data_IF_068352319744
#
_entry.id   IF_068352319744
#
_cell.length_a   1.000
_cell.length_b   1.000
_cell.length_c   1.000
_cell.angle_alpha   90.00
_cell.angle_beta   90.00
_cell.angle_gamma   90.00
#
_symmetry.space_group_name_H-M   'P 1'
#
loop_
_entity.id
_entity.type
_entity.pdbx_description
1 polymer ?
#
# COMPACT_ATOMS: atom_id res chain seq x y z
N UNK A 1 37.56 -14.70 -10.64
CA UNK A 1 36.57 -14.56 -12.69
C UNK A 1 35.60 -13.53 -12.32
N UNK A 2 36.03 -11.78 -12.03
CA UNK A 2 35.14 -10.76 -12.08
C UNK A 2 35.40 -9.35 -12.68
N UNK A 3 34.64 -9.56 -14.07
CA UNK A 3 34.82 -8.46 -14.66
C UNK A 3 34.01 -7.96 -15.94
N UNK A 4 33.24 -9.29 -15.97
CA UNK A 4 32.20 -9.17 -17.40
C UNK A 4 31.04 -9.36 -17.73
N UNK A 5 30.31 -9.03 -16.65
CA UNK A 5 28.94 -8.46 -16.56
C UNK A 5 28.85 -7.12 -16.63
N UNK A 6 28.99 -5.98 -16.46
CA UNK A 6 28.62 -4.56 -17.48
C UNK A 6 28.94 -4.51 -18.39
N UNK A 7 29.88 -4.98 -19.37
CA UNK A 7 29.94 -4.80 -20.66
C UNK A 7 29.33 -5.32 -21.39
N UNK A 8 28.63 -6.58 -21.43
CA UNK A 8 27.70 -6.99 -22.07
C UNK A 8 26.54 -6.40 -22.37
N UNK A 9 26.15 -5.67 -21.25
CA UNK A 9 24.75 -4.61 -20.98
C UNK A 9 24.75 -3.75 -22.17
N UNK A 10 25.93 -3.44 -22.18
CA UNK A 10 25.95 -2.05 -22.96
C UNK A 10 26.13 -1.91 -24.22
N UNK A 11 26.59 -2.85 -25.12
CA UNK A 11 26.62 -3.18 -25.90
C UNK A 11 25.38 -3.70 -26.78
N UNK A 12 24.70 -4.61 -25.84
CA UNK A 12 23.32 -4.81 -26.25
C UNK A 12 22.46 -3.33 -26.39
N UNK A 13 22.55 -2.29 -25.63
CA UNK A 13 21.91 -1.44 -25.56
C UNK A 13 22.20 -0.48 -26.93
N UNK A 14 23.57 -0.31 -27.14
CA UNK A 14 24.04 0.46 -28.09
C UNK A 14 23.02 -0.31 -29.59
N UNK A 15 22.93 -1.67 -29.90
CA UNK A 15 22.31 -2.36 -30.70
C UNK A 15 21.04 -1.71 -31.02
N UNK A 16 20.60 -1.68 -29.64
CA UNK A 16 19.12 -1.69 -29.88
C UNK A 16 18.59 0.09 -29.99
N UNK A 17 19.21 1.21 -29.94
CA UNK A 17 19.35 2.49 -30.36
C UNK A 17 19.59 2.93 -31.76
N UNK A 18 20.55 2.27 -32.16
CA UNK A 18 21.55 1.95 -34.03
C UNK A 18 20.00 1.15 -34.83
N UNK A 19 19.30 0.04 -34.16
CA UNK A 19 18.26 -0.24 -34.32
C UNK A 19 17.31 0.67 -34.80
N UNK A 20 16.76 1.52 -33.93
CA UNK A 20 15.82 2.68 -33.48
C UNK A 20 15.89 3.63 -34.56
N UNK A 21 17.29 4.11 -34.85
CA UNK A 21 17.40 4.95 -35.33
C UNK A 21 17.60 4.60 -37.16
N UNK A 22 17.52 3.43 -37.40
CA UNK A 22 17.67 3.41 -38.87
C UNK A 22 16.22 3.01 -39.12
N UNK A 23 15.47 2.89 -38.36
CA UNK A 23 14.05 2.41 -38.37
C UNK A 23 13.16 3.56 -38.36
N UNK A 24 13.34 4.96 -38.43
CA UNK A 24 12.83 6.36 -38.16
C UNK A 24 12.58 6.78 -39.74
N UNK A 25 11.42 7.02 -40.03
CA UNK A 25 11.31 8.06 -40.84
C UNK A 25 11.61 9.01 -41.18
N UNK A 26 12.24 9.67 -42.43
CA UNK A 26 12.99 10.76 -42.08
C UNK A 26 11.75 11.65 -41.81
N UNK A 27 11.97 12.87 -41.25
CA UNK A 27 11.16 14.17 -40.92
C UNK A 27 10.87 14.48 -39.62
N UNK A 28 10.89 13.19 -38.66
CA UNK A 28 10.57 13.63 -37.07
C UNK A 28 11.29 14.14 -36.09
N UNK A 29 11.51 15.29 -36.15
CA UNK A 29 12.49 15.61 -34.98
C UNK A 29 11.73 15.60 -33.49
N UNK A 30 12.65 14.87 -33.13
CA UNK A 30 11.86 14.54 -31.53
C UNK A 30 11.65 15.77 -30.59
N UNK A 31 10.70 16.74 -29.84
CA UNK A 31 10.72 17.15 -29.39
C UNK A 31 11.63 16.62 -28.09
N UNK A 32 12.84 16.80 -27.78
CA UNK A 32 13.48 16.65 -26.46
C UNK A 32 12.70 18.10 -25.72
N UNK A 33 11.78 17.75 -24.68
CA UNK A 33 11.23 18.12 -23.61
C UNK A 33 12.03 17.61 -22.59
N UNK A 34 12.57 18.82 -22.23
CA UNK A 34 13.91 18.53 -21.01
C UNK A 34 13.06 17.51 -19.37
N UNK A 35 13.73 16.57 -19.39
CA UNK A 35 13.28 15.97 -17.82
C UNK A 35 13.51 16.44 -17.09
N UNK A 36 14.55 17.88 -17.01
CA UNK A 36 14.76 19.02 -15.75
C UNK A 36 13.08 19.36 -15.37
N UNK A 37 12.03 19.65 -16.35
CA UNK A 37 11.46 20.00 -15.45
C UNK A 37 9.98 19.33 -15.08
N UNK A 38 9.96 18.34 -14.24
CA UNK A 38 9.48 16.89 -13.52
C UNK A 38 10.19 17.04 -12.50
N UNK A 39 11.77 16.57 -12.29
CA UNK A 39 12.80 16.62 -11.37
C UNK A 39 13.05 17.95 -10.73
N UNK A 40 12.04 18.62 -9.76
CA UNK A 40 12.66 19.46 -9.06
C UNK A 40 13.85 19.19 -8.64
N UNK A 41 15.34 20.04 -8.66
CA UNK A 41 16.24 19.83 -8.09
C UNK A 41 16.50 19.79 -6.47
N UNK A 42 15.76 19.83 -5.77
CA UNK A 42 15.22 20.09 -4.40
C UNK A 42 14.30 19.76 -4.02
N UNK A 43 14.40 19.65 -2.69
CA UNK A 43 13.06 18.99 -1.86
C UNK A 43 12.06 20.58 -2.09
N UNK A 44 10.17 20.15 -2.34
CA UNK A 44 9.62 21.01 -2.19
C UNK A 44 9.12 21.58 -0.71
N UNK A 45 9.72 23.01 -0.71
CA UNK A 45 9.69 23.66 0.68
C UNK A 45 8.14 24.47 0.63
N UNK A 46 6.94 24.12 1.29
CA UNK A 46 5.74 24.96 1.47
C UNK A 46 5.67 25.91 2.71
N UNK A 47 5.50 27.00 3.24
CA UNK A 47 5.63 27.52 4.14
C UNK A 47 3.88 27.81 4.49
N UNK A 48 3.94 27.09 5.76
CA UNK A 48 1.79 26.91 6.19
C UNK A 48 1.95 27.84 7.37
N UNK A 49 2.92 28.49 7.28
CA UNK A 49 2.09 29.07 8.60
C UNK A 49 2.42 31.00 8.44
N UNK A 50 2.39 31.51 9.26
CA UNK A 50 1.93 33.16 9.54
C UNK A 50 2.94 34.16 9.16
N UNK A 51 2.81 35.48 9.22
CA UNK A 51 3.59 36.42 9.55
C UNK A 51 4.41 36.57 11.00
N UNK A 52 3.45 36.16 11.67
CA UNK A 52 3.67 36.52 13.12
C UNK A 52 4.80 35.04 13.63
N UNK A 53 5.45 33.86 13.07
CA UNK A 53 6.01 32.77 13.49
C UNK A 53 7.24 33.12 13.79
N UNK A 54 7.31 32.83 14.66
CA UNK A 54 9.40 33.00 15.46
C UNK A 54 10.53 32.75 14.22
N UNK A 55 10.16 31.91 13.04
CA UNK A 55 11.22 31.34 12.58
C UNK A 55 10.38 30.75 11.38
N UNK A 56 11.24 31.60 10.01
CA UNK A 56 11.09 30.93 8.80
C UNK A 56 12.20 30.04 8.07
N UNK A 57 11.63 29.11 7.31
CA UNK A 57 12.21 27.95 6.61
C UNK A 57 12.53 28.94 5.17
N UNK A 58 13.45 29.23 4.82
CA UNK A 58 13.64 29.54 3.78
C UNK A 58 14.36 28.49 2.32
N UNK A 59 15.13 28.06 2.89
CA UNK A 59 15.63 26.66 2.19
C UNK A 59 15.81 25.69 2.52
N UNK A 60 15.90 24.27 2.21
CA UNK A 60 16.67 23.37 2.47
C UNK A 60 16.63 22.25 1.30
N UNK A 61 17.69 21.47 1.59
CA UNK A 61 18.61 20.23 0.18
C UNK A 61 19.08 19.14 1.11
N UNK A 62 19.08 18.04 0.49
CA UNK A 62 19.62 16.93 0.70
C UNK A 62 20.23 16.23 0.13
N UNK A 63 21.11 15.72 0.67
CA UNK A 63 22.45 14.84 0.42
C UNK A 63 22.60 13.50 0.24
N UNK A 64 22.24 12.20 -0.31
CA UNK A 64 22.05 12.30 -1.60
C UNK A 64 20.72 12.96 -2.04
N UNK A 65 20.17 13.81 -3.05
CA UNK A 65 18.75 13.62 -3.83
C UNK A 65 18.97 13.12 -4.76
N UNK A 66 17.34 12.52 -5.14
CA UNK A 66 16.74 12.21 -4.64
C UNK A 66 17.19 11.02 -3.06
N UNK A 67 16.54 11.15 -1.91
CA UNK A 67 17.57 10.42 -0.78
C UNK A 67 17.48 9.13 -1.34
N UNK A 68 18.15 7.78 -0.71
CA UNK A 68 18.33 6.57 -0.82
C UNK A 68 18.29 5.42 0.12
N UNK A 69 17.49 4.65 0.14
CA UNK A 69 17.17 3.71 0.80
C UNK A 69 18.27 2.61 1.53
N UNK A 70 18.80 2.98 2.62
CA UNK A 70 19.96 2.18 3.72
C UNK A 70 21.07 3.50 3.36
N UNK A 71 21.13 4.34 2.53
CA UNK A 71 22.18 5.21 2.75
C UNK A 71 22.01 6.63 3.87
N UNK A 72 22.92 7.01 4.32
CA UNK A 72 22.51 8.19 4.73
C UNK A 72 22.58 9.77 4.32
N UNK A 73 21.85 10.63 5.39
CA UNK A 73 21.12 11.68 3.99
C UNK A 73 22.15 13.05 5.13
N UNK A 74 22.05 13.83 3.99
CA UNK A 74 22.78 15.23 5.06
C UNK A 74 21.61 16.17 4.48
N UNK A 75 21.43 16.69 5.45
CA UNK A 75 20.51 17.75 5.13
C UNK A 75 20.59 19.48 5.15
N UNK A 76 20.97 20.28 4.34
CA UNK A 76 21.26 21.14 4.49
C UNK A 76 19.97 22.19 4.36
N UNK A 77 19.89 23.17 5.31
CA UNK A 77 19.03 24.16 5.25
C UNK A 77 18.94 25.59 6.11
N UNK A 78 18.69 26.07 5.51
CA UNK A 78 18.74 28.09 5.96
C UNK A 78 17.60 28.37 5.92
N UNK A 79 17.22 29.29 7.07
CA UNK A 79 16.34 29.79 7.87
C UNK A 79 16.42 31.04 8.35
N UNK A 80 15.11 31.84 9.23
CA UNK A 80 15.58 32.94 9.63
C UNK A 80 15.03 33.21 11.18
N UNK A 81 15.25 33.34 11.76
CA UNK A 81 14.73 33.88 13.54
C UNK A 81 14.34 35.17 13.61
N UNK A 82 13.00 35.41 13.42
CA UNK A 82 12.66 37.10 13.55
C UNK A 82 12.45 37.43 15.11
N UNK A 83 12.27 36.35 15.92
CA UNK A 83 12.13 36.50 17.64
C UNK A 83 13.50 35.48 18.15
N UNK A 84 13.86 35.72 19.40
CA UNK A 84 14.52 35.09 20.41
C UNK A 84 13.85 33.28 20.82
N UNK A 85 14.33 32.75 20.15
CA UNK A 85 13.84 31.16 20.68
C UNK A 85 14.22 30.62 21.81
N UNK A 86 13.95 30.84 23.32
CA UNK A 86 14.22 30.02 24.27
C UNK A 86 14.07 28.74 24.95
N UNK A 87 14.30 28.28 25.92
CA UNK A 87 14.66 26.77 26.25
C UNK A 87 13.74 26.01 26.09
N UNK A 88 13.28 24.96 25.70
CA UNK A 88 11.75 24.37 25.89
C UNK A 88 11.00 24.39 24.09
N UNK A 89 11.52 25.01 23.56
CA UNK A 89 10.98 25.31 22.28
C UNK A 89 11.02 24.06 21.41
N UNK A 90 10.39 23.41 20.65
CA UNK A 90 10.03 22.09 19.95
C UNK A 90 9.47 21.78 18.66
N UNK A 91 10.08 20.99 17.63
CA UNK A 91 9.32 20.95 16.04
C UNK A 91 8.96 19.62 16.46
N UNK A 92 7.41 19.36 16.34
CA UNK A 92 6.86 17.91 15.95
C UNK A 92 7.37 17.58 14.24
N UNK A 93 7.31 16.75 13.77
CA UNK A 93 8.33 16.21 12.81
C UNK A 93 6.92 15.15 12.18
N UNK A 94 6.57 15.18 11.65
CA UNK A 94 5.61 13.98 10.93
C UNK A 94 5.53 13.55 9.43
N UNK A 95 6.24 12.89 9.67
CA UNK A 95 6.45 11.55 8.26
C UNK A 95 5.41 11.41 7.88
N UNK A 96 5.21 11.68 6.45
CA UNK A 96 3.29 11.74 6.27
C UNK A 96 4.05 10.77 4.65
N UNK A 97 3.15 9.32 4.64
CA UNK A 97 3.91 8.93 3.23
C UNK A 97 2.43 8.92 2.29
N UNK A 98 1.08 9.38 2.72
CA UNK A 98 -0.15 9.55 2.33
C UNK A 98 -1.09 10.33 3.08
N UNK A 99 -1.87 11.03 2.65
CA UNK A 99 -2.91 11.94 3.09
C UNK A 99 -3.43 11.39 4.19
N UNK A 100 -3.57 10.41 4.42
CA UNK A 100 -4.37 9.19 5.63
C UNK A 100 -3.55 8.50 6.24
N UNK A 101 -1.80 8.62 6.16
CA UNK A 101 -1.47 7.64 7.20
C UNK A 101 0.14 8.40 7.61
N UNK A 102 0.14 9.16 9.09
CA UNK A 102 1.31 10.08 9.35
C UNK A 102 1.91 8.27 10.08
N UNK A 103 3.44 7.82 9.08
CA UNK A 103 4.49 7.05 9.38
C UNK A 103 4.59 6.97 10.94
N UNK A 104 5.20 8.58 11.30
CA UNK A 104 6.13 8.68 12.60
C UNK A 104 5.97 10.17 12.85
N UNK A 105 5.53 10.51 14.03
CA UNK A 105 5.88 11.96 14.68
C UNK A 105 6.76 11.71 15.45
N UNK A 106 8.01 12.54 15.10
CA UNK A 106 9.23 12.73 16.03
C UNK A 106 8.94 13.80 16.51
N UNK A 107 9.61 14.08 17.94
CA UNK A 107 9.18 15.56 18.70
C UNK A 107 11.42 15.99 18.91
N UNK A 108 11.62 17.01 18.39
CA UNK A 108 12.49 17.56 17.92
C UNK A 108 13.05 18.75 19.15
N UNK A 109 13.38 18.47 20.44
CA UNK A 109 13.66 19.61 21.39
C UNK A 109 14.81 20.56 20.30
N UNK A 110 14.52 21.81 20.13
CA UNK A 110 15.53 22.83 19.12
C UNK A 110 16.91 23.21 20.03
N UNK A 111 16.69 23.23 21.26
CA UNK A 111 17.13 23.66 22.60
C UNK A 111 18.59 22.61 22.74
N UNK A 112 18.25 21.11 22.75
CA UNK A 112 19.21 20.28 22.95
C UNK A 112 19.77 20.21 21.36
N UNK A 113 19.28 20.23 20.45
CA UNK A 113 20.24 19.64 19.27
C UNK A 113 21.11 21.02 18.52
N UNK A 114 20.93 22.10 19.22
CA UNK A 114 21.35 23.42 19.22
C UNK A 114 22.67 23.46 20.16
N UNK A 115 23.14 22.76 21.04
CA UNK A 115 24.07 22.65 21.95
C UNK A 115 25.05 21.22 21.64
N UNK A 116 24.65 20.56 20.56
CA UNK A 116 25.33 19.78 19.56
C UNK A 116 25.95 19.93 18.40
N UNK A 117 25.36 21.21 17.66
CA UNK A 117 25.48 21.92 16.30
C UNK A 117 26.19 23.41 16.63
N UNK A 118 26.98 24.15 15.56
CA UNK A 118 27.48 25.00 15.57
C UNK A 118 25.77 26.30 15.39
N UNK A 119 24.69 26.02 15.72
CA UNK A 119 23.88 26.86 16.42
C UNK A 119 24.01 27.46 17.53
N UNK A 120 24.75 27.36 18.44
CA UNK A 120 24.86 27.96 20.11
C UNK A 120 24.25 27.51 20.97
N UNK A 121 24.31 28.20 22.36
CA UNK A 121 23.75 27.86 23.37
C UNK A 121 22.08 28.72 22.91
N UNK A 122 21.32 28.02 23.94
CA UNK A 122 19.64 28.78 24.28
C UNK A 122 19.91 29.90 25.14
N UNK A 123 18.95 30.63 25.07
CA UNK A 123 17.98 31.34 24.21
C UNK A 123 18.59 31.53 22.75
N UNK A 124 18.60 31.51 21.35
CA UNK A 124 18.78 31.64 19.91
C UNK A 124 18.70 33.14 19.67
N UNK A 125 19.45 33.46 19.73
CA UNK A 125 19.22 35.22 19.38
C UNK A 125 18.51 35.01 17.44
N UNK A 126 17.62 36.29 17.42
CA UNK A 126 17.09 36.83 15.84
C UNK A 126 18.28 37.01 14.88
N UNK A 127 18.21 35.80 14.27
CA UNK A 127 19.12 35.73 12.92
C UNK A 127 18.95 34.47 11.88
N UNK A 128 19.63 34.67 10.97
CA UNK A 128 19.98 33.46 9.96
C UNK A 128 20.81 32.77 10.59
N UNK A 129 20.02 31.50 10.53
CA UNK A 129 20.68 30.60 10.32
C UNK A 129 20.85 29.10 9.52
N UNK A 130 22.50 28.92 9.27
CA UNK A 130 22.58 27.91 8.72
C UNK A 130 22.78 26.49 8.99
N UNK A 131 21.99 25.18 8.90
CA UNK A 131 22.10 23.72 9.24
C UNK A 131 22.65 23.00 8.35
N UNK A 132 23.76 22.45 9.03
CA UNK A 132 24.06 21.36 7.78
C UNK A 132 24.15 20.12 9.10
N UNK A 133 23.35 18.71 8.51
CA UNK A 133 23.26 17.72 9.49
C UNK A 133 23.15 16.74 8.96
N UNK A 134 23.85 14.84 8.98
CA UNK A 134 23.99 14.41 8.64
C UNK A 134 22.50 13.39 9.53
N UNK A 135 21.55 13.40 8.97
CA UNK A 135 20.47 12.56 9.66
C UNK A 135 21.07 10.87 9.36
N UNK A 136 20.34 10.32 10.09
CA UNK A 136 20.70 8.66 10.59
C UNK A 136 20.36 7.81 8.63
N UNK A 137 20.27 6.92 8.93
CA UNK A 137 20.18 5.99 7.75
C UNK A 137 18.97 5.83 6.98
N UNK A 138 18.12 5.72 6.30
CA UNK A 138 17.15 5.60 5.31
C UNK A 138 16.75 4.27 5.88
N UNK A 139 15.22 3.96 6.29
CA UNK A 139 15.52 2.32 7.07
C UNK A 139 15.15 1.94 5.50
N UNK A 140 15.81 0.67 5.26
CA UNK A 140 15.83 -0.38 4.29
C UNK A 140 14.21 -0.36 3.61
N UNK A 141 13.33 -0.58 4.49
CA UNK A 141 11.31 -1.12 4.43
C UNK A 141 11.19 0.06 3.98
N UNK A 142 11.24 1.29 3.86
CA UNK A 142 10.58 2.54 3.55
C UNK A 142 10.42 2.31 2.19
N UNK A 143 8.91 2.71 1.95
CA UNK A 143 8.21 2.06 0.61
C UNK A 143 8.49 3.43 -0.47
N UNK A 144 8.73 2.61 -1.71
CA UNK A 144 9.30 4.12 -2.48
C UNK A 144 7.85 5.05 -2.88
N UNK A 145 7.81 6.32 -2.94
CA UNK A 145 7.00 7.05 -3.69
C UNK A 145 6.65 8.46 -2.96
N UNK A 146 6.51 9.05 -3.05
CA UNK A 146 6.08 10.64 -2.48
C UNK A 146 5.95 11.06 -1.02
N UNK A 147 6.79 11.68 0.11
CA UNK A 147 6.95 11.84 1.50
C UNK A 147 6.43 13.32 1.59
N UNK A 148 5.98 13.43 2.38
CA UNK A 148 5.50 14.74 2.65
C UNK A 148 6.09 15.10 4.60
N UNK A 149 6.35 15.73 4.86
CA UNK A 149 7.14 16.02 6.33
C UNK A 149 7.02 17.13 7.14
N UNK A 150 5.96 17.24 7.24
CA UNK A 150 5.03 18.19 8.21
C UNK A 150 5.48 18.62 9.40
N UNK A 151 6.56 20.18 9.45
CA UNK A 151 7.12 20.57 10.54
C UNK A 151 6.29 21.00 11.49
N UNK A 152 5.91 20.93 12.63
CA UNK A 152 4.66 22.10 13.78
C UNK A 152 5.78 22.19 15.03
N UNK A 153 5.80 23.48 14.82
CA UNK A 153 6.94 23.99 16.12
C UNK A 153 6.07 25.06 16.95
N UNK A 154 6.15 24.64 18.52
CA UNK A 154 5.88 25.69 19.23
C UNK A 154 6.59 26.19 20.14
N UNK A 155 6.73 27.36 21.01
CA UNK A 155 7.28 27.90 22.08
C UNK A 155 6.46 28.62 22.58
N UNK A 156 7.25 28.70 23.96
CA UNK A 156 6.31 29.35 24.89
C UNK A 156 7.19 30.83 25.50
N UNK A 157 7.03 32.25 25.50
CA UNK A 157 7.38 32.84 25.86
C UNK A 157 7.92 32.93 27.66
N UNK A 158 8.61 33.92 28.20
CA UNK A 158 8.47 33.66 29.66
C UNK A 158 7.29 34.37 30.48
N UNK A 159 6.74 34.70 29.84
CA UNK A 159 5.09 35.22 30.53
C UNK A 159 4.25 33.61 30.27
N UNK A 160 4.82 32.76 29.36
CA UNK A 160 3.64 31.52 29.43
C UNK A 160 2.65 31.37 28.46
N UNK A 161 3.01 32.85 27.35
CA UNK A 161 2.36 32.16 26.41
C UNK A 161 2.60 31.79 25.31
N UNK A 162 1.59 30.26 24.22
CA UNK A 162 2.35 29.85 23.36
C UNK A 162 2.20 30.16 22.00
N UNK A 163 3.38 30.58 21.50
CA UNK A 163 3.46 31.00 20.06
C UNK A 163 3.92 30.26 19.16
N UNK A 164 3.72 29.86 17.62
CA UNK A 164 4.21 29.10 16.71
C UNK A 164 5.40 29.76 16.12
N UNK A 165 6.27 28.70 16.61
CA UNK A 165 7.74 28.65 15.97
C UNK A 165 8.18 28.22 14.68
N UNK A 166 7.55 27.53 13.77
CA UNK A 166 7.00 27.39 12.49
C UNK A 166 6.44 26.80 11.95
N UNK A 167 5.94 26.43 10.79
CA UNK A 167 4.97 25.73 9.78
C UNK A 167 5.54 25.54 8.49
N UNK A 168 5.86 24.47 8.67
CA UNK A 168 6.61 23.98 7.39
C UNK A 168 6.37 22.50 6.50
N UNK A 169 5.75 22.90 5.21
CA UNK A 169 5.51 21.12 4.58
C UNK A 169 7.02 20.99 3.58
N UNK A 170 7.32 19.80 3.31
CA UNK A 170 8.40 18.99 3.01
C UNK A 170 8.02 18.40 2.15
N UNK A 171 8.39 18.23 0.57
CA UNK A 171 8.23 17.29 0.32
C UNK A 171 9.53 16.56 -1.02
N UNK A 172 9.45 14.96 -1.12
CA UNK A 172 10.44 14.81 -1.84
C UNK A 172 10.31 13.50 -1.92
N UNK A 173 10.71 12.94 -3.15
CA UNK A 173 10.51 11.51 -3.93
C UNK A 173 11.80 10.32 -2.88
N UNK A 174 11.24 8.91 -2.79
CA UNK A 174 11.95 8.18 -2.52
C UNK A 174 11.93 7.14 -3.74
N UNK A 175 13.08 6.91 -4.55
CA UNK A 175 13.23 6.12 -5.74
C UNK A 175 13.30 4.57 -5.00
N UNK A 176 12.54 3.59 -6.17
CA UNK A 176 13.10 2.34 -5.88
C UNK A 176 14.89 2.05 -6.57
N UNK A 177 14.91 0.86 -5.83
CA UNK A 177 16.54 0.72 -5.91
C UNK A 177 17.18 0.69 -6.89
N UNK A 178 16.30 -0.01 -7.99
CA UNK A 178 16.73 0.04 -9.25
C UNK A 178 16.88 1.47 -10.31
N UNK A 179 15.93 2.33 -9.90
CA UNK A 179 15.77 3.70 -10.81
C UNK A 179 17.05 4.52 -10.38
N UNK A 180 17.80 4.34 -9.77
CA UNK A 180 18.73 5.91 -9.58
C UNK A 180 19.53 5.18 -10.16
N UNK A 181 20.13 4.26 -11.16
CA UNK A 181 20.70 3.95 -12.17
C UNK A 181 20.07 4.91 -13.72
N UNK A 182 19.05 4.46 -13.82
CA UNK A 182 18.31 4.77 -15.02
C UNK A 182 17.88 6.08 -15.42
N UNK A 183 17.52 6.96 -14.22
CA UNK A 183 17.51 8.82 -14.14
C UNK A 183 18.21 9.31 -14.87
N UNK A 184 19.83 8.82 -15.49
CA UNK A 184 20.59 9.74 -15.64
C UNK A 184 21.01 9.04 -17.54
N UNK A 185 20.28 8.06 -18.23
CA UNK A 185 20.27 7.06 -19.12
C UNK A 185 19.53 6.61 -19.30
N UNK A 186 18.48 7.04 -20.49
CA UNK A 186 16.94 6.58 -20.76
C UNK A 186 15.69 6.78 -20.12
N UNK A 187 15.23 7.43 -21.32
CA UNK A 187 13.79 7.45 -21.43
C UNK A 187 12.80 6.72 -20.97
N UNK A 188 12.21 6.39 -19.97
CA UNK A 188 10.80 5.32 -19.46
C UNK A 188 9.86 6.77 -19.12
N UNK A 189 8.46 6.82 -20.03
CA UNK A 189 7.52 7.45 -20.53
C UNK A 189 7.28 8.27 -19.12
N UNK A 190 6.87 9.26 -18.44
CA UNK A 190 6.86 10.10 -17.13
C UNK A 190 5.18 9.43 -16.89
N UNK A 191 4.28 8.41 -17.66
CA UNK A 191 2.66 8.03 -17.88
C UNK A 191 2.95 6.84 -16.08
N UNK A 192 4.13 6.07 -16.10
CA UNK A 192 4.27 4.88 -15.06
C UNK A 192 4.40 5.35 -13.70
N UNK A 193 5.11 6.48 -13.34
CA UNK A 193 4.90 6.97 -11.71
C UNK A 193 4.01 7.49 -11.37
N UNK A 194 3.55 8.58 -12.51
CA UNK A 194 2.21 9.52 -12.01
C UNK A 194 1.18 8.77 -11.53
N UNK A 195 0.64 7.79 -12.03
CA UNK A 195 -0.65 6.80 -12.24
C UNK A 195 -0.69 6.45 -10.49
N UNK A 196 0.28 5.77 -9.76
CA UNK A 196 -0.01 5.38 -8.89
C UNK A 196 0.06 6.25 -7.39
N UNK A 197 0.67 7.42 -7.48
CA UNK A 197 0.69 8.58 -7.23
C UNK A 197 -0.26 9.77 -6.59
N UNK A 198 -0.41 10.03 -7.76
CA UNK A 198 -2.09 11.43 -8.03
C UNK A 198 -3.28 10.64 -7.34
N UNK A 199 -3.52 9.49 -7.49
CA UNK A 199 -4.31 9.02 -6.89
C UNK A 199 -5.30 9.31 -5.57
N UNK A 200 -4.66 10.32 -4.86
CA UNK A 200 -4.92 10.32 -3.25
C UNK A 200 -4.86 11.76 -3.18
N UNK A 201 -5.02 12.81 -4.06
CA UNK A 201 -5.07 14.50 -3.63
C UNK A 201 -6.29 15.21 -3.96
N UNK A 202 -7.25 15.33 -3.24
CA UNK A 202 -7.94 16.39 -3.19
C UNK A 202 -9.81 15.23 -3.61
N UNK A 203 -10.34 15.63 -2.03
CA UNK A 203 -11.81 15.22 -2.51
C UNK A 203 -12.35 14.71 -0.84
N UNK A 204 -12.92 15.38 -0.31
CA UNK A 204 -13.97 14.64 1.01
C UNK A 204 -14.87 13.39 -0.05
N UNK A 205 -14.60 12.20 0.29
CA UNK A 205 -15.15 11.16 -0.41
C UNK A 205 -15.19 10.14 0.46
N UNK A 206 -16.66 8.95 -0.06
CA UNK A 206 -17.05 7.88 0.67
C UNK A 206 -15.64 6.87 0.88
N UNK A 207 -16.21 6.38 2.71
CA UNK A 207 -14.99 5.70 3.16
C UNK A 207 -14.72 4.47 2.27
N UNK A 208 -13.15 4.46 2.03
CA UNK A 208 -13.09 3.05 1.66
C UNK A 208 -12.45 1.85 2.78
N UNK A 209 -12.60 2.26 4.19
CA UNK A 209 -12.31 1.41 5.14
C UNK A 209 -12.97 1.80 6.25
N UNK A 210 -12.92 0.77 6.95
CA UNK A 210 -14.23 0.68 8.33
C UNK A 210 -13.59 -0.11 9.58
N UNK A 211 -13.86 0.94 10.84
CA UNK A 211 -13.14 0.77 11.85
C UNK A 211 -11.89 0.41 11.95
N UNK A 212 -11.09 0.88 13.33
CA UNK A 212 -9.52 1.00 13.44
C UNK A 212 -9.32 -0.26 14.60
N UNK A 213 -8.21 -0.45 14.45
CA UNK A 213 -7.86 -1.92 15.40
C UNK A 213 -8.27 -1.63 16.88
N UNK A 214 -9.06 -2.23 17.52
CA UNK A 214 -9.83 -2.29 18.57
C UNK A 214 -11.02 -2.35 18.39
N UNK A 215 -11.45 -1.25 17.57
CA UNK A 215 -12.74 -1.40 16.97
C UNK A 215 -13.59 -2.97 17.12
N UNK A 216 -14.81 -2.55 17.29
CA UNK A 216 -15.84 -3.82 16.61
C UNK A 216 -16.51 -2.91 15.33
N UNK A 217 -16.39 -3.75 14.20
CA UNK A 217 -17.32 -3.70 12.98
C UNK A 217 -18.22 -4.81 13.01
N UNK A 218 -19.85 -4.55 12.65
CA UNK A 218 -20.55 -5.59 12.51
C UNK A 218 -21.11 -5.40 10.90
N UNK A 219 -20.94 -6.49 10.40
CA UNK A 219 -21.02 -6.74 8.99
C UNK A 219 -22.94 -7.24 8.76
N UNK A 220 -24.00 -5.84 8.20
CA UNK A 220 -25.16 -5.66 8.47
C UNK A 220 -25.87 -6.86 8.11
N UNK A 221 -25.49 -7.56 7.37
CA UNK A 221 -26.33 -8.62 6.14
C UNK A 221 -25.84 -9.75 6.67
N UNK A 222 -24.79 -10.26 7.20
CA UNK A 222 -24.60 -11.20 8.15
C UNK A 222 -24.57 -11.60 9.51
N UNK A 223 -24.29 -10.67 9.95
CA UNK A 223 -23.92 -10.68 11.24
C UNK A 223 -22.75 -10.59 11.60
N UNK A 224 -21.75 -10.76 11.12
CA UNK A 224 -19.92 -11.27 11.29
C UNK A 224 -19.56 -9.92 12.07
N UNK A 225 -18.90 -10.28 13.16
CA UNK A 225 -18.43 -9.00 14.09
C UNK A 225 -16.70 -9.84 14.13
N UNK A 226 -16.17 -8.20 13.69
CA UNK A 226 -14.78 -8.37 13.56
C UNK A 226 -14.42 -7.52 13.72
N UNK A 227 -12.68 -7.65 14.43
CA UNK A 227 -11.88 -6.78 15.27
C UNK A 227 -10.59 -6.54 14.45
N UNK A 228 -10.17 -5.74 13.70
CA UNK A 228 -9.34 -5.43 13.04
C UNK A 228 -8.05 -6.00 13.59
N UNK A 229 -7.40 -6.38 13.42
CA UNK A 229 -6.01 -6.67 14.34
C UNK A 229 -4.96 -5.59 14.19
N UNK A 230 -4.34 -5.44 15.45
CA UNK A 230 -2.90 -4.56 15.51
C UNK A 230 -1.93 -5.25 14.64
N UNK A 231 -1.16 -4.70 14.33
CA UNK A 231 0.45 -5.40 13.73
C UNK A 231 1.64 -5.40 14.32
N UNK A 232 2.37 -6.13 14.32
CA UNK A 232 3.78 -5.56 14.43
C UNK A 232 4.65 -4.40 13.80
N UNK A 233 4.71 -3.87 14.23
CA UNK A 233 5.53 -2.20 13.73
C UNK A 233 6.24 -2.84 12.43
N UNK A 234 6.72 -3.47 12.11
CA UNK A 234 7.33 -4.25 11.01
C UNK A 234 6.49 -4.37 9.85
N UNK A 235 5.01 -4.82 10.46
CA UNK A 235 4.23 -5.29 9.42
C UNK A 235 3.07 -4.11 8.71
N UNK A 236 3.28 -3.13 9.65
CA UNK A 236 2.55 -1.85 9.55
C UNK A 236 2.07 -1.22 7.94
N UNK A 237 3.30 -1.48 7.05
CA UNK A 237 3.15 -1.32 5.62
C UNK A 237 2.07 -2.03 4.70
N UNK A 238 1.71 -3.43 5.44
CA UNK A 238 1.17 -4.57 4.84
C UNK A 238 -0.72 -3.92 5.03
N UNK A 239 -1.13 -2.77 5.80
CA UNK A 239 -2.18 -2.15 5.52
C UNK A 239 -3.15 -3.13 6.25
N UNK A 240 -3.09 -3.87 7.09
CA UNK A 240 -4.06 -5.08 7.32
C UNK A 240 -4.99 -4.70 8.69
N UNK A 241 -4.95 -3.51 9.11
CA UNK A 241 -5.42 -3.00 10.60
C UNK A 241 -6.97 -2.01 9.80
N UNK A 242 -7.77 -2.75 8.97
CA UNK A 242 -8.43 -2.22 8.84
C UNK A 242 -10.00 -2.98 8.38
N UNK A 243 -11.34 -2.69 7.80
CA UNK A 243 -11.84 -3.40 6.93
C UNK A 243 -12.27 -2.59 6.02
N UNK A 244 -11.57 -2.99 4.80
CA UNK A 244 -11.67 -2.73 3.44
C UNK A 244 -13.02 -3.18 3.01
N UNK A 245 -13.24 -1.97 1.82
CA UNK A 245 -14.49 -1.74 1.31
C UNK A 245 -14.54 -2.97 0.75
N UNK A 246 -13.54 -3.50 -0.03
CA UNK A 246 -13.61 -5.26 -1.14
C UNK A 246 -14.31 -6.11 0.11
N UNK A 247 -13.97 -6.19 1.04
CA UNK A 247 -13.87 -6.99 1.94
C UNK A 247 -15.52 -7.28 2.07
N UNK A 248 -15.92 -5.80 2.65
CA UNK A 248 -17.37 -5.73 2.43
C UNK A 248 -18.06 -5.70 1.56
N UNK A 249 -17.85 -5.66 0.21
CA UNK A 249 -18.46 -6.24 -0.90
C UNK A 249 -18.48 -7.27 -1.12
N UNK A 250 -17.48 -8.31 -0.65
CA UNK A 250 -17.20 -9.19 -0.87
C UNK A 250 -18.08 -10.21 -0.25
N UNK A 251 -17.76 -9.84 1.32
CA UNK A 251 -18.74 -10.25 2.37
C UNK A 251 -20.63 -10.08 1.92
N UNK A 252 -20.88 -9.02 0.71
CA UNK A 252 -21.97 -8.75 0.89
C UNK A 252 -22.48 -9.89 -0.73
N UNK A 253 -21.47 -10.42 -1.36
CA UNK A 253 -21.80 -11.18 -2.53
C UNK A 253 -21.28 -12.83 -2.45
N UNK A 254 -21.34 -12.99 -1.06
CA UNK A 254 -21.03 -14.93 -0.78
C UNK A 254 -21.93 -15.62 -1.71
N UNK A 255 -23.11 -15.24 -1.81
CA UNK A 255 -24.10 -16.21 -2.30
C UNK A 255 -23.52 -16.48 -4.13
N UNK A 256 -22.66 -15.35 -4.06
CA UNK A 256 -22.69 -15.59 -6.18
C UNK A 256 -20.72 -16.35 -6.14
N UNK A 257 -20.83 -16.59 -4.57
CA UNK A 257 -19.93 -17.58 -4.65
C UNK A 257 -19.73 -19.34 -4.68
N UNK A 258 -20.96 -19.52 -5.50
CA UNK A 258 -21.74 -20.74 -5.64
C UNK A 258 -20.87 -22.09 -4.52
N UNK A 259 -21.03 -21.77 -3.54
CA UNK A 259 -20.44 -22.87 -2.31
C UNK A 259 -21.63 -24.03 -2.57
N UNK A 260 -21.60 -25.11 -2.65
CA UNK A 260 -22.74 -26.09 -2.43
C UNK A 260 -23.40 -26.36 -1.84
N UNK A 261 -24.52 -26.56 -1.30
CA UNK A 261 -25.38 -27.10 0.00
C UNK A 261 -24.36 -28.33 0.44
N UNK A 262 -24.30 -28.42 2.17
CA UNK A 262 -23.82 -29.81 2.94
C UNK A 262 -24.96 -30.98 2.05
N UNK A 263 -23.77 -32.44 1.39
CA UNK A 263 -24.32 -33.32 0.82
C UNK A 263 -23.93 -34.54 1.85
N UNK A 264 -24.84 -35.14 2.20
CA UNK A 264 -24.33 -36.34 2.92
C UNK A 264 -23.66 -37.59 2.52
N UNK A 265 -22.41 -37.61 3.05
CA UNK A 265 -21.06 -38.83 1.91
C UNK A 265 -20.09 -37.82 1.41
N UNK A 266 -20.38 -36.67 1.33
CA UNK A 266 -19.50 -35.64 0.83
C UNK A 266 -18.55 -34.74 1.58
N UNK A 267 -17.27 -34.84 1.17
CA UNK A 267 -16.47 -33.97 1.95
C UNK A 267 -16.92 -32.02 1.83
N UNK A 268 -16.33 -31.42 2.72
CA UNK A 268 -16.92 -30.03 2.99
C UNK A 268 -15.98 -29.61 2.04
N UNK A 269 -16.48 -28.24 1.39
CA UNK A 269 -16.19 -27.54 -0.08
C UNK A 269 -14.77 -27.13 0.58
N UNK A 270 -13.65 -26.84 0.04
CA UNK A 270 -12.62 -26.25 0.89
C UNK A 270 -12.43 -24.66 0.32
N UNK A 271 -12.26 -23.82 1.25
CA UNK A 271 -12.46 -22.27 1.06
C UNK A 271 -11.07 -22.09 1.97
N UNK A 272 -10.48 -20.93 0.90
CA UNK A 272 -9.28 -20.18 1.73
C UNK A 272 -9.18 -18.83 1.67
N UNK A 273 -9.33 -17.85 2.34
CA UNK A 273 -9.13 -16.28 2.34
C UNK A 273 -7.36 -16.31 2.11
N UNK A 274 -6.89 -15.19 1.38
CA UNK A 274 -5.79 -14.70 1.67
C UNK A 274 -5.45 -13.44 1.66
N UNK A 275 -4.98 -12.79 2.49
CA UNK A 275 -4.62 -11.63 2.96
C UNK A 275 -5.85 -11.17 3.83
N UNK A 276 -6.51 -12.29 4.71
CA UNK A 276 -7.67 -12.49 5.51
C UNK A 276 -7.85 -10.48 6.67
N UNK A 277 -6.66 -10.45 6.93
CA UNK A 277 -6.45 -9.16 7.98
C UNK A 277 -7.93 -9.57 8.87
N UNK A 278 -8.66 -9.13 8.96
CA UNK A 278 -9.80 -9.18 9.85
C UNK A 278 -10.66 -10.72 9.95
N UNK A 279 -10.43 -10.90 8.86
CA UNK A 279 -11.26 -12.23 8.38
C UNK A 279 -12.54 -12.30 8.00
N UNK A 280 -13.01 -11.05 7.56
CA UNK A 280 -14.39 -10.31 7.29
C UNK A 280 -15.02 -11.80 6.25
N UNK A 281 -14.92 -11.36 4.63
CA UNK A 281 -15.43 -12.82 3.81
C UNK A 281 -15.49 -14.10 4.15
N UNK A 282 -13.76 -14.65 4.82
CA UNK A 282 -14.06 -15.96 4.89
C UNK A 282 -15.37 -16.50 6.45
N UNK A 283 -15.29 -15.43 7.45
CA UNK A 283 -16.40 -15.45 8.43
C UNK A 283 -17.75 -15.79 7.99
N UNK A 284 -17.77 -14.37 7.41
CA UNK A 284 -19.16 -14.61 6.69
C UNK A 284 -19.39 -16.16 5.30
N UNK A 285 -18.64 -16.43 4.76
CA UNK A 285 -18.74 -17.69 4.48
C UNK A 285 -18.98 -18.66 5.05
N UNK A 286 -18.07 -19.05 6.07
CA UNK A 286 -18.24 -19.78 7.31
C UNK A 286 -19.55 -20.11 8.42
N UNK A 287 -19.83 -18.68 8.45
CA UNK A 287 -21.23 -18.71 8.96
C UNK A 287 -22.76 -19.24 8.19
N UNK A 288 -22.39 -18.72 6.46
CA UNK A 288 -23.53 -19.04 6.07
C UNK A 288 -22.95 -20.37 5.44
N UNK A 289 -22.52 -20.67 5.31
CA UNK A 289 -21.90 -22.63 4.64
C UNK A 289 -21.98 -23.28 5.45
N UNK A 290 -21.71 -22.90 6.99
CA UNK A 290 -21.83 -23.78 8.57
C UNK A 290 -21.01 -25.49 7.77
N UNK A 291 -21.65 -26.30 7.51
CA UNK A 291 -21.07 -27.83 7.32
C UNK A 291 -20.78 -28.11 6.10
N UNK A 292 -21.33 -27.34 5.57
CA UNK A 292 -21.01 -27.39 3.68
C UNK A 292 -19.43 -26.75 3.19
N UNK A 293 -18.70 -25.98 4.07
CA UNK A 293 -17.55 -25.67 3.82
C UNK A 293 -16.62 -26.01 4.81
N UNK A 294 -15.44 -25.71 4.59
CA UNK A 294 -14.26 -25.45 5.61
C UNK A 294 -13.33 -24.66 5.13
N UNK A 295 -12.94 -24.13 6.28
CA UNK A 295 -12.56 -22.42 5.76
C UNK A 295 -11.14 -21.79 6.60
N UNK A 296 -10.29 -21.76 5.50
CA UNK A 296 -9.14 -21.17 6.26
C UNK A 296 -8.96 -19.64 6.12
N UNK A 297 -8.45 -18.80 7.44
CA UNK A 297 -7.86 -17.32 6.99
C UNK A 297 -6.62 -17.37 6.91
N UNK A 298 -6.24 -17.39 6.20
CA UNK A 298 -4.47 -16.91 5.93
C UNK A 298 -4.12 -15.42 5.95
N UNK A 299 -3.13 -15.20 6.40
CA UNK A 299 -2.31 -14.01 6.36
C UNK A 299 -1.13 -13.86 6.86
N UNK A 300 -0.11 -12.76 6.74
CA UNK A 300 1.27 -13.11 6.90
C UNK A 300 1.83 -13.22 8.66
N UNK A 301 2.94 -14.79 8.91
CA UNK A 301 2.79 -15.08 10.37
C UNK A 301 3.02 -14.26 11.12
N UNK A 302 2.60 -12.95 11.55
CA UNK A 302 2.38 -12.09 12.41
C UNK A 302 1.73 -12.85 13.92
N UNK A 303 1.99 -12.69 14.88
CA UNK A 303 1.49 -13.55 15.77
C UNK A 303 0.39 -12.46 16.41
N UNK A 304 0.19 -11.45 16.58
CA UNK A 304 -0.60 -10.83 16.38
C UNK A 304 -1.81 -10.48 15.97
N UNK A 305 -1.72 -10.38 14.32
CA UNK A 305 -2.81 -10.30 13.30
C UNK A 305 -3.65 -11.83 13.46
N UNK A 306 -2.31 -13.02 13.59
CA UNK A 306 -3.22 -14.45 13.66
C UNK A 306 -4.22 -14.65 15.06
N UNK A 307 -3.66 -13.80 15.86
CA UNK A 307 -4.40 -14.33 17.44
C UNK A 307 -5.83 -13.49 17.41
N UNK A 308 -5.78 -12.46 16.23
CA UNK A 308 -7.00 -11.49 16.00
C UNK A 308 -7.67 -12.12 15.77
N UNK A 309 -6.98 -12.78 14.36
CA UNK A 309 -8.10 -14.08 13.37
C UNK A 309 -8.84 -14.69 14.14
N UNK A 310 -8.07 -15.51 15.52
CA UNK A 310 -8.53 -16.96 16.22
C UNK A 310 -9.59 -15.83 17.22
N UNK A 311 -9.38 -14.67 17.64
CA UNK A 311 -10.47 -14.20 18.73
C UNK A 311 -11.83 -13.85 17.89
N UNK A 312 -11.40 -13.42 15.95
CA UNK A 312 -12.93 -12.90 15.02
C UNK A 312 -13.46 -14.04 15.27
N UNK A 313 -12.87 -15.52 15.32
CA UNK A 313 -13.30 -16.94 14.84
C UNK A 313 -14.35 -17.24 15.66
N UNK A 314 -13.83 -17.29 16.99
CA UNK A 314 -14.47 -17.70 18.24
C UNK A 314 -15.70 -16.58 18.83
N UNK A 315 -15.39 -15.00 18.52
CA UNK A 315 -16.24 -14.26 18.57
C UNK A 315 -17.37 -14.46 17.71
N UNK A 316 -17.47 -15.13 16.47
CA UNK A 316 -18.46 -15.46 15.46
C UNK A 316 -18.96 -16.72 16.05
N UNK A 317 -18.38 -17.67 16.69
CA UNK A 317 -19.05 -18.79 16.96
C UNK A 317 -18.91 -20.03 15.75
N UNK A 318 -17.57 -20.03 14.96
CA UNK A 318 -17.72 -20.40 13.73
C UNK A 318 -16.05 -21.43 13.81
N UNK A 319 -15.48 -21.42 15.26
CA UNK A 319 -14.28 -22.48 15.55
C UNK A 319 -14.51 -23.67 15.17
N UNK A 320 -15.47 -24.59 14.88
CA UNK A 320 -16.06 -25.77 14.17
C UNK A 320 -15.76 -26.37 12.69
N UNK A 321 -15.24 -24.81 12.12
CA UNK A 321 -15.10 -25.06 10.41
C UNK A 321 -14.24 -23.64 9.89
N UNK A 322 -13.52 -23.52 10.63
CA UNK A 322 -12.61 -22.25 10.36
C UNK A 322 -11.43 -22.47 11.34
N UNK A 323 -10.34 -22.06 10.57
CA UNK A 323 -8.56 -22.59 10.63
C UNK A 323 -7.88 -21.29 10.46
N UNK A 324 -7.19 -20.70 11.17
CA UNK A 324 -6.30 -19.41 11.38
C UNK A 324 -5.09 -20.24 10.99
N UNK A 325 -3.81 -19.59 9.72
CA UNK A 325 -2.92 -19.95 9.56
C UNK A 325 -2.05 -18.79 8.77
N UNK A 326 -1.00 -19.00 9.00
CA UNK A 326 0.03 -18.28 8.66
C UNK A 326 0.40 -18.12 7.59
N UNK A 327 0.86 -17.27 7.05
CA UNK A 327 1.11 -17.67 5.39
C UNK A 327 1.78 -16.43 4.74
N UNK A 328 2.82 -16.47 4.10
CA UNK A 328 3.34 -15.24 3.65
C UNK A 328 3.03 -15.86 1.94
N UNK A 329 3.13 -14.75 1.05
CA UNK A 329 2.36 -15.27 -0.57
C UNK A 329 3.97 -15.76 -0.97
N UNK A 330 4.02 -16.17 -2.16
CA UNK A 330 5.43 -17.13 -2.87
C UNK A 330 5.75 -18.34 -1.85
N UNK A 331 5.42 -17.95 -0.34
CA UNK A 331 5.96 -19.22 0.01
C UNK A 331 5.61 -20.71 0.26
N UNK A 332 6.48 -21.64 0.80
CA UNK A 332 6.09 -22.93 0.34
C UNK A 332 5.05 -23.58 1.75
N UNK A 333 5.73 -22.97 2.77
CA UNK A 333 4.89 -23.68 3.90
C UNK A 333 3.91 -22.86 4.79
N UNK A 334 3.04 -23.44 5.37
CA UNK A 334 2.25 -22.12 6.46
C UNK A 334 2.61 -22.78 7.52
N UNK A 335 2.82 -21.38 8.33
CA UNK A 335 3.45 -21.09 9.75
C UNK A 335 2.24 -21.56 10.46
N UNK A 336 1.39 -22.29 11.36
CA UNK A 336 1.03 -22.70 12.64
C UNK A 336 1.60 -22.12 13.67
N UNK A 337 0.75 -20.82 14.29
CA UNK A 337 1.11 -20.35 15.77
C UNK A 337 -0.14 -21.60 16.40
N UNK A 338 1.46 -22.55 17.33
CA UNK A 338 1.65 -22.79 18.93
C UNK A 338 0.57 -23.67 19.00
N UNK A 339 0.79 -25.18 18.63
CA UNK A 339 0.17 -26.57 19.16
C UNK A 339 -0.91 -26.86 18.80
N UNK A 340 -0.63 -28.15 18.58
CA UNK A 340 -1.63 -28.71 16.78
C UNK A 340 -1.87 -27.82 15.79
N UNK A 341 -0.68 -28.63 15.22
CA UNK A 341 -0.81 -28.38 13.92
C UNK A 341 -1.32 -28.14 13.10
N UNK A 342 -2.85 -27.30 13.06
CA UNK A 342 -4.28 -26.89 11.39
C UNK A 342 -3.27 -27.15 10.32
N UNK A 343 -3.15 -28.24 9.55
CA UNK A 343 -2.83 -28.65 8.17
C UNK A 343 -3.21 -27.78 7.09
N UNK A 344 -3.15 -27.31 6.62
CA UNK A 344 -3.28 -27.13 5.07
C UNK A 344 -3.69 -28.36 4.55
N UNK A 345 -4.71 -28.43 4.00
CA UNK A 345 -5.46 -30.09 3.54
C UNK A 345 -4.76 -30.13 1.92
N UNK A 346 -4.03 -31.63 2.29
CA UNK A 346 -3.60 -32.29 0.71
C UNK A 346 -4.53 -32.05 -0.06
N UNK A 347 -4.18 -31.72 -1.71
CA UNK A 347 -4.92 -31.69 -2.50
C UNK A 347 -5.83 -29.95 -3.34
N UNK A 348 -5.20 -28.91 -2.18
CA UNK A 348 -5.96 -27.68 -2.72
C UNK A 348 -7.03 -27.51 -2.38
N UNK A 349 -7.44 -26.45 -2.38
CA UNK A 349 -8.96 -25.28 -2.29
C UNK A 349 -10.08 -25.39 -3.90
N UNK A 350 -11.13 -25.45 -3.26
CA UNK A 350 -12.00 -25.14 -3.92
C UNK A 350 -12.54 -23.35 -4.90
N UNK A 351 -12.47 -23.44 -3.52
CA UNK A 351 -12.62 -21.64 -3.92
C UNK A 351 -11.24 -20.87 -3.00
N UNK A 352 -10.43 -20.00 -3.83
CA UNK A 352 -9.58 -18.96 -2.83
C UNK A 352 -10.25 -17.57 -3.17
N UNK A 353 -10.71 -16.86 -1.97
CA UNK A 353 -11.10 -15.82 -2.03
C UNK A 353 -9.89 -14.69 -1.48
N UNK A 354 -9.81 -14.02 -1.83
CA UNK A 354 -8.88 -12.37 -1.88
C UNK A 354 -9.64 -10.90 -1.70
N UNK A 355 -9.85 -10.20 -0.50
CA UNK A 355 -10.16 -8.75 -0.99
C UNK A 355 -8.81 -8.38 -0.56
N UNK A 356 -8.88 -6.66 -1.51
CA UNK A 356 -7.79 -5.68 -1.91
C UNK A 356 -6.58 -6.46 -1.14
N UNK A 357 -5.80 -7.24 -2.21
CA UNK A 357 -5.09 -7.69 -1.87
C UNK A 357 -4.04 -7.56 -3.41
N UNK A 358 -4.15 -6.28 -4.32
CA UNK A 358 -4.33 -5.98 -5.27
C UNK A 358 -3.37 -4.56 -5.63
N UNK A 359 -3.30 -3.80 -4.54
CA UNK A 359 -2.43 -2.16 -4.72
C UNK A 359 -1.13 -2.67 -4.33
N UNK A 360 -0.21 -3.49 -4.14
CA UNK A 360 0.89 -3.69 -4.10
C UNK A 360 1.40 -4.45 -5.40
N UNK A 361 2.18 -3.88 -6.21
CA UNK A 361 3.21 -4.12 -7.84
C UNK A 361 3.65 -5.70 -7.47
N UNK A 362 4.67 -5.40 -6.24
CA UNK A 362 5.68 -6.30 -6.05
C UNK A 362 5.41 -7.36 -5.05
N UNK A 363 3.64 -8.12 -4.38
CA UNK A 363 3.60 -8.92 -3.97
C UNK A 363 2.86 -9.70 -5.79
N UNK A 364 2.52 -9.01 -6.57
CA UNK A 364 1.65 -10.00 -7.67
C UNK A 364 2.28 -11.36 -8.15
N UNK A 365 2.97 -11.12 -8.24
CA UNK A 365 3.66 -12.15 -8.72
C UNK A 365 3.98 -13.39 -7.57
N UNK A 366 4.13 -13.15 -6.52
CA UNK A 366 4.28 -14.42 -4.98
C UNK A 366 2.91 -14.58 -4.51
N UNK A 367 1.72 -13.88 -5.01
CA UNK A 367 0.49 -13.53 -4.79
C UNK A 367 0.10 -14.86 -6.14
N UNK A 368 0.40 -14.49 -7.33
CA UNK A 368 0.06 -15.96 -8.29
C UNK A 368 0.21 -17.09 -8.39
N UNK A 369 1.60 -17.27 -7.86
CA UNK A 369 2.52 -18.37 -7.52
C UNK A 369 1.36 -19.03 -5.98
N UNK A 370 1.30 -18.47 -5.34
CA UNK A 370 0.48 -18.92 -4.04
C UNK A 370 -0.99 -19.19 -4.84
N UNK A 371 -1.76 -18.70 -5.78
CA UNK A 371 -3.24 -19.23 -6.23
C UNK A 371 -2.86 -20.36 -6.90
N UNK A 372 -1.40 -20.64 -8.12
CA UNK A 372 -1.61 -21.40 -8.02
C UNK A 372 -1.40 -23.04 -7.74
N UNK A 373 -0.90 -22.75 -6.52
CA UNK A 373 -0.11 -23.72 -5.74
C UNK A 373 -1.63 -24.08 -4.96
N UNK A 374 -1.94 -23.65 -4.82
CA UNK A 374 -3.66 -23.39 -3.63
C UNK A 374 -4.83 -23.90 -4.65
N UNK A 375 -4.59 -23.29 -5.69
CA UNK A 375 -6.21 -23.97 -6.38
C UNK A 375 -6.41 -25.08 -6.75
N UNK A 376 -7.37 -26.25 -6.21
CA UNK A 376 -7.29 -27.23 -6.79
C UNK A 376 -7.82 -27.81 -8.54
N UNK A 377 -6.34 -28.41 -8.71
CA UNK A 377 -6.73 -29.04 -10.27
C UNK A 377 -7.53 -29.83 -10.58
N UNK A 378 -8.04 -29.84 -11.54
CA UNK A 378 -8.98 -30.97 -12.18
C UNK A 378 -8.40 -31.42 -13.52
N UNK A 379 -7.73 -32.48 -14.17
CA UNK A 379 -7.23 -32.87 -15.22
C UNK A 379 -8.44 -34.05 -15.45
N UNK A 380 -9.60 -34.13 -15.53
CA UNK A 380 -11.11 -34.52 -15.87
C UNK A 380 -12.25 -34.22 -16.49
N UNK A 381 -12.26 -33.01 -15.40
CA UNK A 381 -13.51 -32.39 -15.61
C UNK A 381 -13.16 -30.71 -14.91
N UNK A 382 -13.11 -29.98 -16.25
CA UNK A 382 -13.45 -28.56 -16.24
C UNK A 382 -14.27 -27.80 -15.07
N UNK A 383 -15.54 -28.25 -14.77
CA UNK A 383 -16.45 -27.97 -14.01
C UNK A 383 -15.82 -28.12 -12.56
N UNK A 384 -14.84 -29.10 -12.23
CA UNK A 384 -14.17 -29.26 -10.72
C UNK A 384 -13.06 -28.73 -10.53
N UNK A 385 -12.83 -27.62 -11.26
CA UNK A 385 -11.44 -27.19 -10.99
C UNK A 385 -11.88 -25.67 -9.89
N UNK A 386 -10.73 -24.98 -9.27
CA UNK A 386 -10.72 -24.85 -8.05
C UNK A 386 -10.83 -23.14 -8.96
N UNK A 387 -11.25 -22.65 -8.27
CA UNK A 387 -11.41 -20.95 -8.81
C UNK A 387 -10.95 -19.68 -7.70
N UNK A 388 -10.53 -19.34 -7.94
CA UNK A 388 -9.99 -17.64 -7.33
C UNK A 388 -11.10 -16.80 -7.38
N UNK A 389 -11.90 -15.64 -6.20
CA UNK A 389 -12.39 -14.84 -6.84
C UNK A 389 -11.80 -13.78 -5.65
N UNK A 390 -11.09 -12.42 -6.69
CA UNK A 390 -10.86 -11.56 -6.08
C UNK A 390 -11.58 -10.61 -5.82
N UNK A 391 -11.42 -9.25 -5.33
CA UNK A 391 -12.64 -8.17 -5.18
C UNK A 391 -10.94 -7.55 -5.19
N UNK A 392 -10.83 -6.15 -6.05
CA UNK A 392 -9.59 -5.36 -5.80
C UNK A 392 -10.40 -3.62 -5.84
N UNK A 393 -10.02 -2.80 -5.02
CA UNK A 393 -10.43 -1.16 -5.02
C UNK A 393 -9.97 -0.81 -5.63
N UNK A 394 -10.28 -0.07 -6.91
CA UNK A 394 -9.86 1.36 -7.75
C UNK A 394 -9.38 2.50 -7.18
N UNK A 395 -9.06 2.66 -5.89
CA UNK A 395 -8.46 3.57 -5.01
C UNK A 395 -7.18 3.62 -5.26
N UNK A 396 -6.40 2.61 -5.40
CA UNK A 396 -5.01 2.56 -5.89
C UNK A 396 -4.39 2.54 -7.69
N UNK A 397 -5.93 2.99 -8.24
CA UNK A 397 -5.37 2.86 -9.83
C UNK A 397 -5.90 1.63 -10.58
N UNK A 398 -6.13 1.75 -11.98
CA UNK A 398 -6.12 0.65 -12.96
C UNK A 398 -4.97 -0.04 -13.10
N UNK A 399 -3.95 0.62 -12.82
CA UNK A 399 -2.46 0.42 -13.36
C UNK A 399 -1.94 -0.74 -12.58
N UNK A 400 -2.34 -1.28 -11.25
CA UNK A 400 -2.00 -2.36 -10.28
C UNK A 400 -3.00 -3.52 -10.82
N UNK A 401 -4.20 -2.62 -11.04
CA UNK A 401 -4.77 -4.00 -10.94
C UNK A 401 -4.87 -4.86 -12.71
N UNK A 402 -4.27 -3.64 -13.87
CA UNK A 402 -3.84 -4.62 -15.07
C UNK A 402 -2.59 -5.04 -14.89
N UNK A 403 -1.41 -4.85 -14.37
CA UNK A 403 -0.01 -5.60 -13.87
C UNK A 403 -0.65 -6.40 -13.12
N UNK A 404 -1.43 -7.07 -12.15
CA UNK A 404 -1.76 -8.12 -11.84
C UNK A 404 -2.09 -9.21 -12.47
N UNK A 405 -3.47 -8.79 -13.83
CA UNK A 405 -4.17 -9.30 -14.87
C UNK A 405 -2.65 -10.24 -16.13
N UNK A 406 -2.10 -9.08 -15.81
CA UNK A 406 -0.63 -9.79 -17.21
C UNK A 406 0.26 -10.50 -16.34
N UNK A 407 0.52 -10.72 -15.26
CA UNK A 407 1.40 -11.86 -14.51
C UNK A 407 0.18 -12.80 -14.20
N UNK A 408 -0.49 -12.43 -13.64
CA UNK A 408 -1.60 -13.51 -13.61
C UNK A 408 -1.87 -14.48 -15.05
N UNK A 409 -1.81 -13.80 -15.68
CA UNK A 409 -1.67 -14.53 -17.60
C UNK A 409 -0.45 -15.05 -17.76
N UNK A 410 0.48 -14.66 -17.63
CA UNK A 410 1.90 -14.88 -17.34
C UNK A 410 2.58 -16.19 -16.90
N UNK A 411 1.70 -16.20 -15.34
CA UNK A 411 2.06 -17.51 -14.30
C UNK A 411 1.09 -18.65 -14.83
N UNK A 412 0.10 -18.45 -15.92
CA UNK A 412 -0.84 -19.56 -16.50
C UNK A 412 -1.91 -19.26 -15.22
N UNK A 413 -2.36 -18.58 -15.05
CA UNK A 413 -3.90 -18.36 -14.34
C UNK A 413 -5.14 -18.07 -15.71
N UNK A 414 -6.03 -18.06 -16.05
CA UNK A 414 -7.29 -17.89 -16.76
C UNK A 414 -7.60 -17.10 -15.66
N UNK A 415 -8.12 -15.97 -16.80
CA UNK A 415 -9.35 -14.84 -16.06
C UNK A 415 -10.55 -15.39 -16.97
N UNK A 416 -11.52 -15.78 -16.33
CA UNK A 416 -12.31 -16.26 -16.52
C UNK A 416 -13.59 -15.33 -16.58
N UNK A 417 -13.76 -14.12 -15.33
CA UNK A 417 -14.56 -13.50 -15.62
C UNK A 417 -14.06 -11.64 -14.95
N UNK A 418 -14.35 -10.95 -15.46
CA UNK A 418 -13.73 -9.72 -14.73
C UNK A 418 -14.80 -8.21 -15.16
N UNK A 419 -15.24 -7.59 -13.96
CA UNK A 419 -16.20 -6.62 -14.33
C UNK A 419 -15.98 -5.90 -12.91
N UNK A 420 -16.38 -4.55 -13.60
CA UNK A 420 -16.68 -3.66 -12.71
C UNK A 420 -17.72 -3.29 -11.49
N UNK A 421 -18.17 -3.31 -10.26
CA UNK A 421 -18.72 -3.09 -9.54
C UNK A 421 -18.63 -1.86 -8.54
N UNK A 422 -20.20 -0.98 -8.36
CA UNK A 422 -20.02 -0.03 -7.75
C UNK A 422 -19.75 -0.45 -6.42
N UNK A 423 -19.37 0.09 -5.15
CA UNK A 423 -19.36 -0.57 -3.98
C UNK A 423 -20.39 1.28 -3.34
N UNK A 424 -21.19 0.63 -2.74
CA UNK A 424 -22.33 1.68 -2.13
C UNK A 424 -22.21 1.70 -0.54
N UNK A 425 -20.94 1.99 0.04
CA UNK A 425 -21.15 1.63 1.24
C UNK A 425 -21.12 2.74 2.50
N UNK A 426 -22.26 3.88 1.89
CA UNK A 426 -22.81 4.81 2.90
C UNK A 426 -24.41 5.16 2.31
N UNK A 427 -24.95 5.49 3.06
CA UNK A 427 -26.10 5.50 3.54
C UNK A 427 -27.14 6.37 1.96
N UNK A 428 -26.27 7.29 1.22
CA UNK A 428 -26.59 8.86 0.49
C UNK A 428 -27.00 8.48 -0.88
N UNK A 429 -26.97 7.08 -1.51
CA UNK A 429 -27.07 7.23 -2.70
C UNK A 429 -28.47 5.70 -2.65
N UNK A 430 -28.91 6.03 -3.57
CA UNK A 430 -30.59 5.05 -3.48
C UNK A 430 -29.37 3.73 -4.45
N UNK A 431 -29.45 3.25 -3.84
CA UNK A 431 -29.10 1.56 -3.94
C UNK A 431 -28.80 0.54 -4.88
N UNK A 432 -28.97 1.15 -6.40
CA UNK A 432 -28.65 0.44 -6.83
C UNK A 432 -27.18 0.56 -7.55
N UNK A 433 -26.64 -1.02 -7.21
CA UNK A 433 -25.39 -1.55 -7.80
C UNK A 433 -25.18 -1.55 -9.34
N UNK A 434 -24.46 -0.62 -9.69
CA UNK A 434 -24.18 -0.31 -11.25
C UNK A 434 -22.82 -1.56 -11.54
N UNK A 435 -22.64 -2.25 -12.65
CA UNK A 435 -22.00 -3.18 -13.60
C UNK A 435 -21.95 -2.82 -14.32
N UNK A 436 -20.40 -2.99 -14.71
CA UNK A 436 -19.84 -2.27 -16.31
C UNK A 436 -18.62 -3.51 -16.45
N UNK A 437 -18.48 -3.75 -18.12
CA UNK A 437 -17.07 -4.44 -18.25
C UNK A 437 -15.67 -3.47 -17.96
N UNK A 438 -15.11 -4.38 -17.79
CA UNK A 438 -13.51 -3.90 -17.20
C UNK A 438 -12.65 -3.14 -18.22
N UNK A 439 -12.15 -1.95 -17.79
CA UNK A 439 -11.63 -1.43 -19.23
C UNK A 439 -10.17 -1.09 -18.22
N UNK A 440 -8.72 -1.47 -19.04
CA UNK A 440 -7.41 -1.07 -18.74
C UNK A 440 -7.48 0.79 -18.68
N UNK A 441 -8.31 1.48 -18.92
CA UNK A 441 -7.91 2.96 -19.38
C UNK A 441 -9.50 3.19 -19.68
N UNK A 442 -9.78 4.35 -18.96
CA UNK A 442 -11.28 5.21 -19.04
C UNK A 442 -10.69 6.72 -19.50
N UNK A 443 -10.77 7.21 -20.28
CA UNK A 443 -11.33 8.63 -20.40
C UNK A 443 -12.28 9.37 -19.41
N UNK A 444 -12.07 10.60 -19.08
CA UNK A 444 -12.86 11.25 -18.16
C UNK A 444 -13.55 10.09 -16.49
N UNK A 445 -12.80 9.68 -16.26
CA UNK A 445 -12.70 9.02 -15.10
C UNK A 445 -12.16 9.94 -13.89
N UNK A 446 -12.95 10.58 -13.21
CA UNK A 446 -12.69 11.33 -11.83
C UNK A 446 -12.69 10.41 -10.96
N UNK A 447 -11.31 10.76 -9.98
CA UNK A 447 -10.69 10.01 -9.12
C UNK A 447 -11.80 9.54 -7.98
N UNK A 448 -12.72 10.72 -7.72
CA UNK A 448 -13.81 10.31 -6.69
C UNK A 448 -14.68 9.43 -7.02
N UNK A 449 -14.97 9.24 -8.41
CA UNK A 449 -16.20 8.36 -9.23
C UNK A 449 -15.22 7.09 -9.15
N UNK A 450 -14.02 7.18 -9.78
CA UNK A 450 -13.32 5.49 -9.42
C UNK A 450 -13.04 4.69 -7.88
N UNK A 451 -13.32 5.65 -6.67
CA UNK A 451 -12.66 4.85 -5.31
C UNK A 451 -14.27 4.13 -5.30
N UNK A 452 -15.42 4.48 -5.85
CA UNK A 452 -16.56 3.95 -5.74
C UNK A 452 -17.07 2.55 -6.33
N UNK A 453 -16.05 2.05 -7.01
CA UNK A 453 -15.79 1.13 -8.04
C UNK A 453 -14.90 -0.20 -7.58
N UNK A 454 -15.08 -0.78 -7.66
CA UNK A 454 -14.47 -2.76 -7.46
C UNK A 454 -14.40 -3.12 -8.61
N UNK A 455 -12.87 -4.27 -8.87
CA UNK A 455 -12.94 -4.84 -9.85
C UNK A 455 -13.41 -6.43 -9.10
N UNK A 456 -14.15 -7.53 -9.82
CA UNK A 456 -14.46 -8.49 -9.57
C UNK A 456 -13.58 -9.12 -10.68
N UNK A 457 -12.71 -10.15 -10.34
CA UNK A 457 -12.00 -11.10 -10.53
C UNK A 457 -12.37 -12.45 -10.15
N UNK A 458 -12.60 -13.46 -11.29
CA UNK A 458 -12.55 -14.82 -11.72
C UNK A 458 -11.60 -15.34 -12.11
N UNK A 459 -10.76 -16.11 -11.21
CA UNK A 459 -9.54 -17.19 -11.86
C UNK A 459 -9.55 -18.43 -12.09
N UNK A 460 -8.86 -19.64 -12.88
CA UNK A 460 -8.55 -20.57 -12.77
C UNK A 460 -7.30 -20.69 -13.13
N UNK A 461 -6.87 -21.99 -13.02
CA UNK A 461 -5.64 -22.62 -13.45
C UNK A 461 -5.83 -22.56 -15.16
N UNK A 462 -4.56 -22.14 -15.66
CA UNK A 462 -4.77 -22.20 -17.42
C UNK A 462 -4.55 -23.77 -17.64
N UNK A 463 -5.06 -24.47 -18.85
CA UNK A 463 -4.57 -25.63 -19.15
C UNK A 463 -3.60 -25.84 -19.94
#
# INVERSE_FOLDING_TARGET
MSRAVPIISSVTCAVLVLLYAVSAPAGYKPQFLSVSRFLGDSVQLVDCGTSDDVFKLQRIETSPFPPRVGENITLYAVGTAYKSIPEGAFVDLTFVYTPLFALHTERVDVCSHAADSELGACPLEPREYVLNMTLGTVPSLAPPGRYRIEARGKTSDNAGVDHDLVCADLTFWLLPQGLYFCAINLAASPEDILADTLASFIGQGERVSFGAPGDLYTHQRTGVVVSPPDTLASNWALHASAVWASAIFLADHIDELHIPPAAEGQAPFRVIELGAGAGLPGLAIAKAARYAAEVWLSDYPDPLLLHRLKENVLRNGVDRNTHVVGHAWGTESFASIGEVGERVPLGGFDLIVAADTLWNSEAHRPLCETLRRLLRASQTDLHRCGRAVLVAGLHTGRYAVQRFLDIASETGLEICELRERTFSGSSDTDGIEAERPWAAERYHEEEFERRRWLVWIVLRLAL
#
